data_IF_795803238276
#
_entry.id   IF_795803238276
#
_cell.length_a   1.000
_cell.length_b   1.000
_cell.length_c   1.000
_cell.angle_alpha   90.00
_cell.angle_beta   90.00
_cell.angle_gamma   90.00
#
_symmetry.space_group_name_H-M   'P 1'
#
loop_
_entity.id
_entity.type
_entity.pdbx_description
1 polymer ?
#
# COMPACT_ATOMS: atom_id res chain seq x y z
N UNK A 1 -37.87 -5.42 -22.50
CA UNK A 1 -36.59 -6.11 -22.15
C UNK A 1 -35.36 -5.68 -21.53
N UNK A 2 -35.17 -4.88 -22.02
CA UNK A 2 -33.82 -4.54 -21.86
C UNK A 2 -33.51 -3.76 -20.26
N UNK A 3 -34.61 -2.85 -20.17
CA UNK A 3 -34.28 -2.82 -18.33
C UNK A 3 -34.38 -3.64 -17.70
N UNK A 4 -35.00 -4.66 -17.78
CA UNK A 4 -35.02 -5.97 -16.52
C UNK A 4 -33.57 -6.64 -16.42
N UNK A 5 -32.54 -6.45 -17.18
CA UNK A 5 -31.07 -7.17 -17.49
C UNK A 5 -30.69 -6.14 -16.75
N UNK A 6 -30.19 -4.60 -17.05
CA UNK A 6 -29.68 -3.35 -16.38
C UNK A 6 -29.94 -3.41 -15.00
N UNK A 7 -31.35 -3.76 -14.31
CA UNK A 7 -31.58 -3.83 -13.25
C UNK A 7 -30.96 -5.15 -12.40
N UNK A 8 -30.78 -5.88 -13.16
CA UNK A 8 -30.28 -7.37 -12.15
C UNK A 8 -28.50 -6.94 -11.99
N UNK A 9 -27.94 -6.62 -12.83
CA UNK A 9 -26.29 -6.27 -13.11
C UNK A 9 -26.05 -5.20 -11.59
N UNK A 10 -27.14 -3.99 -12.55
CA UNK A 10 -26.76 -2.82 -11.03
C UNK A 10 -27.06 -3.33 -9.57
N UNK A 11 -27.99 -4.55 -9.76
CA UNK A 11 -28.25 -5.10 -8.38
C UNK A 11 -27.01 -5.93 -7.56
N UNK A 12 -26.32 -6.68 -8.25
CA UNK A 12 -25.52 -7.68 -8.67
C UNK A 12 -24.08 -7.03 -7.86
N UNK A 13 -23.97 -5.81 -9.00
CA UNK A 13 -23.22 -4.55 -8.74
C UNK A 13 -22.76 -4.02 -7.45
N UNK A 14 -23.91 -3.59 -6.63
CA UNK A 14 -24.41 -3.23 -5.59
C UNK A 14 -23.87 -3.99 -4.13
N UNK A 15 -24.75 -5.88 -4.57
CA UNK A 15 -24.11 -6.42 -3.63
C UNK A 15 -22.46 -7.06 -3.74
N UNK A 16 -21.79 -6.60 -4.58
CA UNK A 16 -20.46 -6.97 -4.84
C UNK A 16 -19.94 -5.88 -3.92
N UNK A 17 -19.96 -4.45 -3.92
CA UNK A 17 -19.26 -3.78 -2.97
C UNK A 17 -19.79 -3.93 -2.07
N UNK A 18 -21.40 -4.09 -1.20
CA UNK A 18 -21.54 -4.06 0.14
C UNK A 18 -20.97 -5.68 0.66
N UNK A 19 -20.56 -6.69 -0.23
CA UNK A 19 -19.71 -8.17 0.36
C UNK A 19 -18.34 -7.66 0.42
N UNK A 20 -17.76 -6.77 -0.20
CA UNK A 20 -16.29 -6.28 0.03
C UNK A 20 -16.27 -5.13 0.97
N UNK A 21 -16.70 -4.21 1.16
CA UNK A 21 -16.88 -4.13 3.08
C UNK A 21 -17.38 -4.43 4.25
N UNK A 22 -18.27 -5.73 3.82
CA UNK A 22 -18.07 -6.16 5.33
C UNK A 22 -17.35 -7.71 5.08
N UNK A 23 -16.40 -7.81 4.17
CA UNK A 23 -15.73 -9.36 4.02
C UNK A 23 -16.70 -10.31 3.50
N UNK A 24 -17.79 -9.97 3.06
CA UNK A 24 -18.41 -11.58 2.75
C UNK A 24 -18.23 -12.25 1.42
N UNK A 25 -16.68 -13.12 1.59
CA UNK A 25 -16.71 -14.07 0.95
C UNK A 25 -17.86 -14.27 0.14
N UNK A 26 -18.45 -15.35 0.50
CA UNK A 26 -19.91 -16.22 -0.14
C UNK A 26 -20.48 -14.80 -0.71
N UNK A 27 -20.76 -14.69 -0.39
CA UNK A 27 -22.19 -13.30 -1.16
C UNK A 27 -21.56 -12.49 -2.20
N UNK A 28 -20.35 -12.18 -1.79
CA UNK A 28 -18.85 -11.73 -3.16
C UNK A 28 -18.99 -12.67 -4.36
N UNK A 29 -19.28 -14.16 -4.10
CA UNK A 29 -19.00 -15.42 -5.35
C UNK A 29 -20.41 -15.33 -5.70
N UNK A 30 -21.48 -15.07 -4.82
CA UNK A 30 -23.24 -14.94 -5.16
C UNK A 30 -23.11 -13.76 -6.39
N UNK A 31 -22.55 -12.40 -6.02
CA UNK A 31 -22.95 -11.48 -7.06
C UNK A 31 -22.16 -11.49 -8.22
N UNK A 32 -20.62 -12.06 -8.05
CA UNK A 32 -20.11 -12.10 -9.42
C UNK A 32 -20.82 -13.54 -9.84
N UNK A 33 -21.47 -14.65 -9.88
CA UNK A 33 -22.09 -15.94 -10.26
C UNK A 33 -23.32 -15.00 -10.77
N UNK A 34 -23.69 -13.97 -10.24
CA UNK A 34 -24.83 -13.28 -10.83
C UNK A 34 -24.65 -12.07 -11.78
N UNK A 35 -23.54 -12.10 -12.26
CA UNK A 35 -23.33 -11.22 -13.59
C UNK A 35 -22.62 -9.86 -12.91
N UNK A 36 -22.16 -9.65 -11.79
CA UNK A 36 -21.40 -8.25 -11.31
C UNK A 36 -20.59 -8.00 -11.90
N UNK A 37 -20.28 -6.75 -12.17
CA UNK A 37 -18.85 -6.14 -12.58
C UNK A 37 -17.99 -6.18 -11.77
N UNK A 38 -16.56 -7.08 -12.02
CA UNK A 38 -15.18 -7.19 -11.03
C UNK A 38 -14.95 -5.92 -10.85
N UNK A 39 -14.87 -4.53 -11.60
CA UNK A 39 -14.46 -3.50 -11.74
C UNK A 39 -15.47 -2.02 -11.22
N UNK A 40 -16.73 -2.60 -10.68
CA UNK A 40 -17.60 -2.00 -10.62
C UNK A 40 -17.09 -1.39 -9.35
N UNK A 41 -17.60 0.39 -9.56
CA UNK A 41 -17.07 1.43 -8.70
C UNK A 41 -18.18 2.12 -7.51
N UNK A 42 -17.72 2.10 -6.10
CA UNK A 42 -18.79 3.19 -5.47
C UNK A 42 -18.54 4.89 -5.79
N UNK A 43 -19.15 5.30 -4.79
CA UNK A 43 -19.53 6.79 -4.47
C UNK A 43 -17.87 7.45 -4.98
N UNK A 44 -17.44 6.87 -4.37
CA UNK A 44 -15.66 7.23 -4.35
C UNK A 44 -14.84 6.50 -4.96
N UNK A 45 -15.40 5.89 -6.12
CA UNK A 45 -14.37 5.41 -7.41
C UNK A 45 -13.48 4.00 -6.92
N UNK A 46 -13.83 3.10 -5.84
CA UNK A 46 -13.71 2.31 -5.04
C UNK A 46 -14.16 0.97 -5.94
N UNK A 47 -13.16 0.16 -6.06
CA UNK A 47 -13.49 -1.41 -6.07
C UNK A 47 -13.68 -2.35 -5.28
N UNK A 48 -14.53 -2.97 -5.31
CA UNK A 48 -14.37 -4.49 -4.62
C UNK A 48 -13.26 -4.84 -4.29
N UNK A 49 -11.95 -4.67 -4.89
CA UNK A 49 -10.79 -5.20 -4.18
C UNK A 49 -10.07 -4.16 -3.24
N UNK A 50 -9.78 -3.07 -3.75
CA UNK A 50 -10.01 -1.51 -2.90
C UNK A 50 -10.26 -1.80 -1.86
N UNK A 51 -12.12 -2.18 -1.54
CA UNK A 51 -12.69 -2.04 -0.36
C UNK A 51 -12.02 -3.26 0.48
N UNK A 52 -11.57 -4.26 0.05
CA UNK A 52 -11.39 -5.60 0.79
C UNK A 52 -9.84 -5.25 1.29
N UNK A 53 -8.88 -4.70 0.61
CA UNK A 53 -7.69 -4.27 0.75
C UNK A 53 -7.77 -3.27 2.20
N UNK A 54 -8.32 -2.57 2.09
CA UNK A 54 -8.62 -0.97 2.92
C UNK A 54 -9.39 -1.77 4.24
N UNK A 55 -10.09 -2.81 4.00
CA UNK A 55 -10.73 -3.75 5.27
C UNK A 55 -9.75 -5.05 5.70
N UNK A 56 -8.71 -4.90 5.35
CA UNK A 56 -7.78 -6.72 5.37
C UNK A 56 -8.52 -7.62 5.35
N UNK A 57 -9.76 -7.68 4.31
CA UNK A 57 -10.07 -8.92 3.81
C UNK A 57 -9.73 -9.74 3.41
N UNK A 58 -8.76 -10.35 3.61
CA UNK A 58 -7.77 -11.15 2.44
C UNK A 58 -8.35 -12.50 1.94
N UNK A 59 -9.20 -13.31 2.16
CA UNK A 59 -9.53 -14.14 1.78
C UNK A 59 -10.97 -13.81 0.47
N UNK A 60 -11.42 -12.68 0.73
CA UNK A 60 -12.29 -11.66 0.00
C UNK A 60 -11.50 -10.98 -0.96
N UNK A 61 -9.92 -10.76 -0.87
CA UNK A 61 -9.14 -10.05 -1.75
C UNK A 61 -8.83 -11.34 -2.51
N UNK A 62 -8.01 -12.94 -2.33
CA UNK A 62 -7.62 -14.17 -3.17
C UNK A 62 -8.90 -13.94 -3.81
N UNK A 63 -10.23 -14.45 -3.68
CA UNK A 63 -10.76 -14.41 -4.59
C UNK A 63 -11.27 -13.49 -5.77
N UNK A 64 -11.10 -12.36 -5.35
CA UNK A 64 -11.21 -11.08 -6.59
C UNK A 64 -10.00 -11.12 -7.75
N UNK A 65 -9.00 -11.64 -7.07
CA UNK A 65 -7.46 -11.30 -7.66
C UNK A 65 -7.45 -12.42 -8.50
N UNK A 66 -8.49 -13.78 -8.01
CA UNK A 66 -8.56 -15.20 -8.64
C UNK A 66 -9.52 -15.07 -10.38
N UNK A 67 -10.34 -14.27 -9.73
CA UNK A 67 -11.39 -14.20 -11.04
C UNK A 67 -10.97 -12.62 -12.33
N UNK A 68 -9.97 -12.00 -11.33
CA UNK A 68 -8.72 -11.13 -12.32
C UNK A 68 -8.75 -9.92 -11.91
N UNK A 69 -9.23 -9.54 -10.83
CA UNK A 69 -9.24 -7.78 -10.11
C UNK A 69 -8.22 -7.38 -10.24
N UNK A 70 -8.45 -6.18 -11.12
CA UNK A 70 -6.76 -4.96 -10.97
C UNK A 70 -6.43 -4.32 -9.69
N UNK A 71 -5.29 -5.10 -9.66
CA UNK A 71 -4.59 -4.19 -8.10
C UNK A 71 -4.28 -3.18 -8.34
N UNK A 72 -4.78 -2.56 -9.32
CA UNK A 72 -4.25 -0.90 -10.21
C UNK A 72 -5.06 -0.08 -10.26
N UNK A 73 -6.58 -0.36 -9.59
CA UNK A 73 -7.43 0.60 -10.25
C UNK A 73 -7.43 1.77 -9.01
N UNK A 74 -6.90 2.98 -9.32
CA UNK A 74 -7.46 3.91 -8.74
C UNK A 74 -8.56 4.90 -8.48
N UNK A 75 -8.97 4.78 -6.87
CA UNK A 75 -10.10 5.57 -6.76
C UNK A 75 -9.86 7.15 -6.77
N UNK A 76 -10.71 8.34 -6.12
CA UNK A 76 -10.94 9.09 -6.50
C UNK A 76 -9.74 10.21 -5.56
N UNK A 77 -9.25 9.27 -4.80
CA UNK A 77 -8.16 9.69 -3.86
C UNK A 77 -7.12 9.09 -4.21
N UNK A 78 -6.72 8.78 -5.58
CA UNK A 78 -5.12 7.90 -5.79
C UNK A 78 -4.81 6.74 -4.90
N UNK A 79 -5.49 6.35 -4.33
CA UNK A 79 -5.36 5.19 -3.65
C UNK A 79 -5.85 3.75 -4.53
N UNK A 80 -4.97 2.69 -4.49
CA UNK A 80 -5.21 1.34 -5.08
C UNK A 80 -5.20 0.51 -4.25
N UNK A 81 -5.60 -1.03 -4.46
CA UNK A 81 -5.52 -1.95 -3.64
C UNK A 81 -4.12 -2.47 -3.22
N UNK A 82 -3.02 -2.26 -3.98
CA UNK A 82 -1.42 -2.23 -3.83
C UNK A 82 -1.19 -1.48 -2.34
N UNK A 83 -1.47 0.14 -3.14
CA UNK A 83 -1.02 1.02 -2.48
C UNK A 83 -1.68 1.04 -0.92
N UNK A 84 -3.25 0.72 -0.59
CA UNK A 84 -3.32 0.80 0.82
C UNK A 84 -2.77 -0.16 1.79
N UNK A 85 -1.79 -1.49 0.95
CA UNK A 85 -1.20 -2.00 1.45
C UNK A 85 0.02 -1.50 2.22
N UNK A 86 0.52 -1.08 1.91
CA UNK A 86 1.81 0.05 2.86
C UNK A 86 1.48 1.18 3.95
N UNK A 87 0.07 1.44 3.71
CA UNK A 87 -0.88 2.49 5.11
C UNK A 87 -1.27 0.95 5.87
N UNK A 88 -1.93 0.00 5.91
CA UNK A 88 -2.29 -1.11 6.99
C UNK A 88 -1.34 -1.85 7.08
N UNK A 89 0.00 -2.00 6.85
CA UNK A 89 0.64 -3.07 7.16
C UNK A 89 0.59 -4.28 6.59
N UNK A 90 -0.07 -4.97 6.20
CA UNK A 90 -1.08 -5.94 5.95
C UNK A 90 0.08 -6.65 5.14
N UNK A 91 0.94 -7.70 5.47
CA UNK A 91 1.78 -8.70 4.79
C UNK A 91 0.31 -9.86 3.76
N UNK A 92 -0.41 -10.00 4.95
CA UNK A 92 -1.14 -10.91 4.12
C UNK A 92 -1.68 -10.35 3.13
N UNK A 93 -2.13 -9.42 3.05
CA UNK A 93 -2.79 -8.82 1.95
C UNK A 93 -2.06 -8.36 0.99
N UNK A 94 -0.76 -7.78 1.18
CA UNK A 94 0.51 -8.04 -0.45
C UNK A 94 0.49 -9.38 -0.32
N UNK A 95 0.44 -10.93 0.15
CA UNK A 95 0.62 -11.91 -0.78
C UNK A 95 -0.44 -12.10 -1.48
N UNK A 96 -1.63 -11.61 -1.18
CA UNK A 96 -3.23 -12.24 -1.68
C UNK A 96 -2.42 -10.93 -3.24
N UNK A 97 -2.12 -9.51 -3.04
CA UNK A 97 -2.44 -8.97 -4.53
C UNK A 97 -1.09 -9.09 -5.19
N UNK A 98 -0.08 -9.96 -4.64
CA UNK A 98 1.38 -10.31 -5.82
C UNK A 98 0.68 -11.27 -6.87
N UNK A 99 0.19 -12.20 -7.08
CA UNK A 99 0.09 -13.22 -8.04
C UNK A 99 -0.94 -12.05 -9.25
N UNK A 100 -1.68 -11.11 -8.80
CA UNK A 100 -2.10 -9.95 -9.42
C UNK A 100 -1.27 -9.08 -10.73
N UNK A 101 -0.10 -9.23 -10.07
CA UNK A 101 0.96 -7.74 -10.27
C UNK A 101 1.15 -7.00 -10.52
N UNK A 102 0.80 -6.16 -9.24
CA UNK A 102 0.92 -4.84 -9.05
C UNK A 102 1.90 -4.18 -9.80
N UNK A 103 1.88 -2.62 -10.05
CA UNK A 103 2.45 -2.16 -10.98
C UNK A 103 3.17 -1.08 -9.50
N UNK A 104 4.19 -1.43 -9.43
CA UNK A 104 4.87 -0.84 -8.51
C UNK A 104 5.33 0.61 -8.06
N UNK A 105 4.94 1.22 -9.43
CA UNK A 105 5.28 2.57 -9.72
C UNK A 105 4.75 4.00 -9.98
N UNK A 106 2.81 2.84 -9.58
CA UNK A 106 1.74 3.69 -9.27
C UNK A 106 1.90 4.50 -7.18
N UNK A 107 1.81 5.56 -7.52
CA UNK A 107 2.03 6.89 -7.12
C UNK A 107 0.52 7.19 -6.00
N UNK A 108 0.55 7.31 -4.69
CA UNK A 108 -0.99 7.86 -4.31
C UNK A 108 -1.27 9.59 -4.46
N UNK A 109 -1.91 10.25 -3.46
CA UNK A 109 -2.01 11.41 -3.91
C UNK A 109 -0.93 12.13 -3.16
N UNK A 110 0.06 12.09 -2.59
CA UNK A 110 1.80 12.57 -2.31
C UNK A 110 2.60 11.97 -3.15
N UNK A 111 2.68 11.75 -3.97
CA UNK A 111 3.95 10.86 -4.94
C UNK A 111 4.36 9.70 -4.25
N UNK A 112 3.85 8.72 -3.52
CA UNK A 112 4.47 8.27 -2.71
C UNK A 112 4.25 6.80 -3.18
N UNK A 113 5.07 5.76 -3.48
CA UNK A 113 5.01 4.15 -3.33
C UNK A 113 4.52 3.45 -1.87
N UNK A 114 4.26 2.43 -1.77
CA UNK A 114 3.78 1.88 -0.87
C UNK A 114 4.68 2.06 0.39
N UNK A 115 6.22 1.42 0.07
CA UNK A 115 6.69 1.44 1.24
C UNK A 115 7.44 2.68 1.91
N UNK A 116 6.87 3.95 1.43
CA UNK A 116 7.41 4.82 2.02
C UNK A 116 6.16 5.30 3.26
N UNK A 117 4.31 5.23 3.51
CA UNK A 117 3.76 5.05 4.44
C UNK A 117 3.94 3.78 4.96
N UNK A 118 4.39 2.98 4.91
CA UNK A 118 5.05 1.33 5.82
C UNK A 118 6.27 1.38 6.26
N UNK A 119 6.97 2.39 6.23
CA UNK A 119 8.00 3.23 7.11
C UNK A 119 7.80 4.06 8.14
N UNK A 120 6.97 4.90 7.75
CA UNK A 120 6.47 5.80 8.52
C UNK A 120 5.71 5.40 9.41
N UNK A 121 5.11 4.54 9.19
CA UNK A 121 4.22 3.88 10.59
C UNK A 121 4.75 2.97 11.25
N UNK A 122 5.94 2.55 11.01
CA UNK A 122 6.89 1.12 11.87
C UNK A 122 6.22 -0.09 11.57
N UNK A 123 5.74 -0.49 10.32
CA UNK A 123 5.16 -1.43 9.92
C UNK A 123 6.77 -2.60 9.39
N UNK A 124 7.19 -3.02 10.14
CA UNK A 124 8.58 -3.66 10.05
C UNK A 124 8.30 -4.75 8.77
N UNK A 125 7.29 -5.58 9.44
CA UNK A 125 6.90 -7.16 8.71
C UNK A 125 6.64 -6.97 7.42
N UNK A 126 5.68 -6.05 6.79
CA UNK A 126 5.35 -5.25 5.95
C UNK A 126 6.70 -4.96 4.61
N UNK A 127 7.39 -3.79 5.45
CA UNK A 127 8.63 -3.45 4.83
C UNK A 127 9.94 -4.14 4.67
N UNK A 128 10.11 -5.14 5.51
CA UNK A 128 10.94 -6.44 5.13
C UNK A 128 10.26 -6.93 3.65
N UNK A 129 8.92 -7.57 3.45
CA UNK A 129 8.37 -8.45 2.60
C UNK A 129 8.68 -7.40 1.09
N UNK A 130 7.80 -5.83 1.48
CA UNK A 130 7.86 -5.41 -0.37
C UNK A 130 9.10 -4.85 -0.39
N UNK A 131 10.33 -4.96 0.60
CA UNK A 131 11.16 -4.52 -0.46
C UNK A 131 12.33 -6.03 -1.24
N UNK A 132 11.46 -7.17 -0.89
CA UNK A 132 11.75 -8.13 -2.09
C UNK A 132 10.99 -8.30 -3.14
N UNK A 133 9.71 -6.99 -3.17
CA UNK A 133 9.19 -7.40 -4.69
C UNK A 133 9.90 -6.31 -5.66
N UNK A 134 11.09 -5.97 -5.33
CA UNK A 134 12.00 -4.94 -6.43
C UNK A 134 11.21 -3.26 -6.85
N UNK A 135 10.33 -3.49 -5.03
CA UNK A 135 10.27 -1.93 -5.43
C UNK A 135 11.21 -1.10 -5.36
N UNK A 136 11.20 0.32 -6.03
CA UNK A 136 12.10 1.73 -5.41
C UNK A 136 12.08 2.00 -4.25
N UNK A 137 13.01 1.09 -3.23
CA UNK A 137 13.35 2.23 -2.22
C UNK A 137 13.80 3.71 -2.35
N UNK A 138 14.32 3.74 -3.33
CA UNK A 138 15.33 5.36 -3.24
C UNK A 138 13.81 6.33 -4.34
N UNK A 139 12.72 5.82 -4.20
CA UNK A 139 11.60 6.89 -4.39
C UNK A 139 11.26 8.13 -4.13
N UNK A 140 11.49 9.38 -4.16
CA UNK A 140 11.20 10.32 -3.79
C UNK A 140 9.74 10.43 -4.11
N UNK A 141 8.93 10.79 -3.25
CA UNK A 141 7.56 11.60 -3.20
C UNK A 141 7.38 13.16 -3.71
N UNK A 142 6.15 13.39 -3.59
CA UNK A 142 6.20 15.06 -3.71
C UNK A 142 6.32 16.05 -2.69
N UNK A 143 6.72 15.56 -1.14
CA UNK A 143 7.43 16.48 -0.24
C UNK A 143 8.94 16.48 -0.48
N UNK A 144 9.62 15.62 -0.95
CA UNK A 144 11.38 15.76 -1.44
C UNK A 144 11.49 14.04 -0.15
N UNK A 145 10.70 13.30 -0.12
CA UNK A 145 11.17 11.94 1.11
C UNK A 145 11.29 10.91 0.08
N UNK A 146 12.77 10.07 0.56
CA UNK A 146 12.29 8.51 0.50
C UNK A 146 11.55 8.61 1.61
N UNK A 147 11.33 6.87 1.74
CA UNK A 147 10.94 5.93 2.52
C UNK A 147 11.61 5.93 3.57
N UNK A 148 13.40 5.98 3.76
CA UNK A 148 14.56 6.23 4.58
C UNK A 148 13.98 7.89 5.80
N UNK A 149 13.75 9.18 4.67
CA UNK A 149 13.81 10.15 5.18
C UNK A 149 12.62 9.99 5.65
N UNK A 150 11.37 9.27 5.49
CA UNK A 150 10.07 9.05 6.41
C UNK A 150 10.50 8.56 7.63
N UNK A 151 10.69 7.47 7.65
CA UNK A 151 11.08 6.76 8.54
C UNK A 151 12.10 7.44 9.84
N UNK A 152 12.64 8.40 9.63
CA UNK A 152 13.37 9.02 10.59
C UNK A 152 12.71 10.32 10.68
N UNK A 153 11.82 11.45 9.54
CA UNK A 153 11.09 12.68 9.98
C UNK A 153 9.85 12.43 10.89
N UNK A 154 9.38 11.55 10.57
CA UNK A 154 7.68 10.94 11.02
C UNK A 154 8.11 9.70 12.06
N UNK A 155 9.17 8.89 12.03
CA UNK A 155 8.78 8.09 13.01
C UNK A 155 9.62 8.36 14.15
N UNK A 156 9.37 7.64 15.34
CA UNK A 156 10.00 8.27 16.55
C UNK A 156 11.31 7.74 17.05
N UNK A 157 11.91 7.41 15.86
CA UNK A 157 13.51 6.84 16.19
C UNK A 157 13.40 5.56 17.28
N UNK A 158 12.36 4.74 17.61
CA UNK A 158 12.30 3.36 18.26
C UNK A 158 12.70 2.31 17.61
N UNK A 159 12.70 1.39 18.79
CA UNK A 159 12.99 -0.05 18.15
C UNK A 159 12.79 -0.49 16.34
N UNK A 160 11.19 0.15 16.39
CA UNK A 160 10.46 -0.74 15.08
C UNK A 160 11.11 0.29 14.07
N UNK A 161 11.09 1.61 14.26
CA UNK A 161 11.73 2.81 13.37
C UNK A 161 13.06 1.96 13.19
N UNK A 162 14.10 1.52 13.83
CA UNK A 162 16.05 1.17 14.12
C UNK A 162 15.53 -0.39 13.04
N UNK A 163 14.48 -0.61 13.04
CA UNK A 163 14.91 -1.89 11.99
C UNK A 163 14.17 -1.72 10.76
N UNK A 164 13.55 -0.97 10.67
CA UNK A 164 13.08 -0.59 9.25
C UNK A 164 14.38 0.15 8.57
N UNK A 165 15.28 0.98 9.25
CA UNK A 165 16.52 2.03 8.37
C UNK A 165 17.25 0.33 8.34
N UNK A 166 17.61 -0.25 8.98
CA UNK A 166 18.57 -1.23 8.62
C UNK A 166 18.12 -1.90 7.72
N UNK A 167 16.48 -2.15 7.04
CA UNK A 167 15.93 -3.28 6.61
C UNK A 167 16.05 -2.44 4.84
N UNK A 168 15.82 -1.38 5.44
CA UNK A 168 15.73 -0.22 3.90
C UNK A 168 17.28 -0.09 3.40
N UNK A 169 18.49 -0.15 4.34
CA UNK A 169 20.20 0.35 3.74
C UNK A 169 20.36 -1.21 3.08
N UNK A 170 20.33 -1.83 3.51
CA UNK A 170 20.12 -3.81 3.29
C UNK A 170 19.75 -4.09 1.92
N UNK A 171 18.32 -2.99 1.53
CA UNK A 171 17.64 -3.41 0.24
C UNK A 171 18.16 -2.56 -0.52
N UNK A 172 19.34 -1.33 -0.28
CA UNK A 172 20.35 -0.46 -1.10
C UNK A 172 19.58 0.97 -0.64
N UNK A 173 18.65 1.15 -0.09
CA UNK A 173 18.28 2.89 0.21
C UNK A 173 19.47 3.83 0.22
N UNK A 174 19.80 4.49 -0.49
CA UNK A 174 20.89 5.77 -0.44
C UNK A 174 20.83 6.55 0.79
N UNK A 175 21.04 6.56 1.89
CA UNK A 175 21.44 7.20 2.93
C UNK A 175 22.14 8.99 2.40
N UNK A 176 22.56 8.98 0.85
CA UNK A 176 22.98 10.15 1.24
C UNK A 176 22.19 10.82 0.59
N UNK A 177 20.85 10.65 -0.29
CA UNK A 177 19.10 11.69 -0.68
C UNK A 177 18.54 12.10 0.01
N UNK A 178 19.16 13.68 0.35
CA UNK A 178 18.78 14.77 0.93
C UNK A 178 16.94 15.05 0.68
N UNK A 179 16.62 15.70 1.60
CA UNK A 179 15.18 16.85 1.09
C UNK A 179 15.52 17.72 0.31
N UNK A 180 14.42 17.85 0.21
CA UNK A 180 14.72 19.55 -0.51
C UNK A 180 15.16 20.60 -0.17
N UNK A 181 15.41 20.70 1.23
CA UNK A 181 16.21 21.67 2.04
C UNK A 181 17.81 21.21 1.94
N UNK A 182 18.13 20.37 1.85
CA UNK A 182 19.70 19.42 1.07
C UNK A 182 20.06 18.73 2.58
N UNK A 183 19.06 18.24 3.54
CA UNK A 183 19.58 17.83 4.62
C UNK A 183 19.34 16.38 4.82
N UNK A 184 20.05 15.39 5.05
CA UNK A 184 20.11 14.03 4.87
C UNK A 184 19.35 13.13 6.00
N UNK A 185 18.83 11.99 5.77
CA UNK A 185 18.70 11.16 7.06
C UNK A 185 18.93 11.12 8.36
N UNK A 186 20.74 11.38 8.00
CA UNK A 186 21.45 10.95 9.43
C UNK A 186 21.82 12.53 9.95
N UNK A 187 21.38 13.45 9.35
CA UNK A 187 20.90 14.96 9.85
C UNK A 187 20.04 14.98 10.17
N UNK A 188 19.19 14.51 9.86
CA UNK A 188 17.91 14.41 10.96
C UNK A 188 17.41 13.88 12.08
N UNK A 189 18.38 12.85 11.91
CA UNK A 189 18.26 12.05 13.18
C UNK A 189 19.23 12.30 14.41
N UNK A 190 20.17 13.14 13.65
CA UNK A 190 20.68 13.81 15.01
C UNK A 190 20.35 14.95 15.80
N UNK A 191 19.34 15.87 14.59
CA UNK A 191 18.95 16.73 15.03
C UNK A 191 17.53 16.73 15.99
N UNK A 192 16.98 15.37 15.61
CA UNK A 192 16.21 14.81 16.63
C UNK A 192 16.60 14.00 18.19
N UNK A 193 17.20 13.90 18.17
CA UNK A 193 18.20 12.64 19.28
C UNK A 193 17.73 11.64 18.86
N UNK A 194 17.52 10.68 18.06
CA UNK A 194 17.53 9.56 17.26
C UNK A 194 19.05 8.79 17.59
N UNK A 195 19.63 8.74 18.00
CA UNK A 195 21.55 8.85 18.51
C UNK A 195 21.21 6.91 17.72
N UNK A 196 20.27 6.08 18.28
CA UNK A 196 20.45 4.59 17.37
C UNK A 196 20.44 4.54 16.26
N UNK A 197 19.65 5.23 15.78
CA UNK A 197 18.80 5.92 14.24
C UNK A 197 20.58 6.61 13.57
N UNK A 198 21.03 7.54 14.23
CA UNK A 198 21.82 7.79 13.59
C UNK A 198 22.94 6.45 13.65
N UNK A 199 23.86 6.40 14.87
CA UNK A 199 24.49 5.53 14.62
C UNK A 199 24.23 4.35 13.41
N UNK A 200 23.41 3.83 13.47
CA UNK A 200 22.87 2.51 12.19
C UNK A 200 23.42 3.53 10.87
N UNK A 201 22.61 4.95 10.62
CA UNK A 201 22.98 5.61 8.98
C UNK A 201 24.68 5.88 9.57
N UNK A 202 25.46 5.80 10.24
CA UNK A 202 26.63 6.41 10.29
C UNK A 202 27.60 5.48 9.74
N UNK A 203 26.99 4.02 10.23
CA UNK A 203 27.44 2.83 10.06
C UNK A 203 27.46 2.48 8.29
N UNK A 204 26.68 2.74 7.48
CA UNK A 204 26.19 2.88 6.43
C UNK A 204 26.87 3.32 5.37
N UNK A 205 27.16 5.02 5.77
CA UNK A 205 27.43 5.77 4.98
C UNK A 205 29.82 5.68 5.26
#
# INVERSE_FOLDING_TARGET
MHTSTQDAVDSANSALLRAAESGDTEAAAEALGSGADLETRDDRGRTALLLAATHDHVDLARLLVAQGASPDALDDRHDTPWLVTGVTGSVAMLEALLPAKPDLTIRNRYGGVSVIPASERGHVDYVRRVVRTGINVNHVNDLGWTALLEAVLLGDGGPRHQVIVRVLLEAGADPAIADREGVTALEHARSKGQSEVATILEAAG
#
